data_IF_847758469631
#
_entry.id   IF_847758469631
#
_cell.length_a   1.000
_cell.length_b   1.000
_cell.length_c   1.000
_cell.angle_alpha   90.00
_cell.angle_beta   90.00
_cell.angle_gamma   90.00
#
_symmetry.space_group_name_H-M   'P 1'
#
loop_
_entity.id
_entity.type
_entity.pdbx_description
1 polymer ?
#
# COMPACT_ATOMS: atom_id res chain seq x y z
N UNK A 1 -2.86 -35.36 7.48
CA UNK A 1 -1.75 -34.48 7.40
C UNK A 1 -1.90 -33.15 7.28
N UNK A 2 -1.21 -32.58 8.11
CA UNK A 2 -1.29 -30.95 8.61
C UNK A 2 -0.56 -30.56 7.42
N UNK A 3 -0.54 -29.85 6.47
CA UNK A 3 0.59 -28.85 5.76
C UNK A 3 0.58 -27.43 6.65
N UNK A 4 1.89 -27.49 6.77
CA UNK A 4 2.36 -26.29 7.80
C UNK A 4 2.45 -25.20 6.91
N UNK A 5 1.16 -24.28 6.59
CA UNK A 5 1.62 -22.83 5.68
C UNK A 5 2.00 -22.17 6.91
N UNK A 6 2.85 -21.31 6.53
CA UNK A 6 3.67 -20.63 6.87
C UNK A 6 3.10 -18.87 6.69
N UNK A 7 2.38 -18.29 7.31
CA UNK A 7 1.71 -17.11 6.96
C UNK A 7 2.84 -15.69 7.36
N UNK A 8 3.14 -15.46 6.08
CA UNK A 8 4.31 -14.07 5.70
C UNK A 8 3.41 -12.79 6.22
N UNK A 9 3.93 -11.88 6.89
CA UNK A 9 4.21 -10.32 6.52
C UNK A 9 5.13 -9.69 6.06
N UNK A 10 5.17 -8.00 5.80
CA UNK A 10 5.87 -7.12 5.57
C UNK A 10 7.42 -7.95 6.06
N UNK A 11 7.21 -8.08 7.89
CA UNK A 11 8.41 -8.40 8.56
C UNK A 11 9.32 -9.72 8.16
N UNK A 12 8.53 -10.36 7.15
CA UNK A 12 9.17 -11.49 7.19
C UNK A 12 10.07 -11.68 5.34
N UNK A 13 9.91 -10.31 4.59
CA UNK A 13 10.30 -10.09 3.73
C UNK A 13 11.66 -9.91 3.65
N UNK A 14 12.48 -10.13 2.83
CA UNK A 14 14.35 -9.83 2.93
C UNK A 14 14.50 -8.40 2.72
N UNK A 15 15.47 -8.15 2.92
CA UNK A 15 15.62 -6.32 3.08
C UNK A 15 15.45 -5.53 1.47
N UNK A 16 16.13 -6.20 0.45
CA UNK A 16 15.83 -5.47 -0.82
C UNK A 16 14.23 -5.77 -1.02
N UNK A 17 13.61 -6.59 -1.00
CA UNK A 17 12.33 -6.39 -1.05
C UNK A 17 11.46 -5.28 0.02
N UNK A 18 11.84 -5.21 1.19
CA UNK A 18 11.35 -4.51 2.00
C UNK A 18 11.66 -3.02 1.61
N UNK A 19 12.52 -2.59 0.46
CA UNK A 19 12.70 -1.26 0.21
C UNK A 19 12.04 -1.07 -1.00
N UNK A 20 11.89 -1.98 -1.54
CA UNK A 20 11.17 -1.77 -2.70
C UNK A 20 9.65 -1.41 -2.22
N UNK A 21 8.98 -2.55 -1.39
CA UNK A 21 7.74 -2.35 -0.90
C UNK A 21 7.52 -0.95 0.00
N UNK A 22 8.64 -0.10 0.86
CA UNK A 22 8.80 1.13 0.90
C UNK A 22 8.66 2.35 -0.02
N UNK A 23 9.22 2.05 -0.71
CA UNK A 23 9.28 2.92 -1.80
C UNK A 23 7.51 3.05 -2.65
N UNK A 24 7.15 1.87 -2.54
CA UNK A 24 5.83 1.75 -3.32
C UNK A 24 4.91 2.39 -2.75
N UNK A 25 5.38 2.10 -1.06
CA UNK A 25 4.38 2.32 -0.13
C UNK A 25 4.00 4.20 0.42
N UNK A 26 5.45 4.73 -0.07
CA UNK A 26 5.53 6.11 0.02
C UNK A 26 4.97 6.75 -1.57
N UNK A 27 4.69 6.26 -2.69
CA UNK A 27 3.84 6.77 -3.65
C UNK A 27 2.31 6.33 -2.84
N UNK A 28 2.33 5.49 -2.55
CA UNK A 28 0.61 5.12 -2.23
C UNK A 28 0.43 6.71 -1.06
N UNK A 29 0.75 6.90 -0.40
CA UNK A 29 1.27 8.07 0.89
C UNK A 29 0.82 9.21 0.02
N UNK A 30 1.87 9.47 -1.11
CA UNK A 30 1.64 10.72 -1.94
C UNK A 30 -0.16 10.70 -2.75
N UNK A 31 -0.29 9.27 -2.88
CA UNK A 31 -2.24 9.63 -3.58
C UNK A 31 -2.92 9.84 -2.39
N UNK A 32 -2.78 9.42 -1.19
CA UNK A 32 -3.55 9.60 -0.27
C UNK A 32 -3.63 11.02 -0.17
N UNK A 33 -2.60 11.64 0.19
CA UNK A 33 -2.46 13.27 0.19
C UNK A 33 -2.84 14.06 -1.14
N UNK A 34 -2.88 13.61 -2.11
CA UNK A 34 -3.73 14.25 -3.26
C UNK A 34 -5.16 14.02 -3.34
N UNK A 35 -5.22 12.94 -2.70
CA UNK A 35 -6.57 12.70 -2.29
C UNK A 35 -7.48 13.23 -1.32
N UNK A 36 -6.46 13.95 -0.23
CA UNK A 36 -7.06 14.56 0.51
C UNK A 36 -7.16 16.08 0.57
N UNK A 37 -6.50 16.34 -0.42
CA UNK A 37 -6.59 17.87 -0.88
C UNK A 37 -7.62 18.12 -1.91
N UNK A 38 -7.62 17.04 -2.81
CA UNK A 38 -9.17 17.47 -3.60
C UNK A 38 -10.30 17.04 -2.89
N UNK A 39 -10.37 16.68 -1.88
CA UNK A 39 -11.44 16.60 -1.55
C UNK A 39 -11.70 17.80 -0.64
N UNK A 40 -10.67 18.10 -0.11
CA UNK A 40 -11.07 20.11 0.25
C UNK A 40 -11.34 20.70 -0.15
N UNK A 41 -10.27 20.39 -1.26
CA UNK A 41 -10.84 21.96 -2.55
C UNK A 41 -12.46 21.63 -2.99
N UNK A 42 -13.21 20.23 -3.21
CA UNK A 42 -14.36 19.63 -3.46
C UNK A 42 -14.95 20.67 -2.17
N UNK A 43 -14.71 20.26 -1.19
CA UNK A 43 -15.96 20.67 -0.17
C UNK A 43 -15.68 22.39 0.36
N UNK A 44 -14.63 22.83 -0.36
CA UNK A 44 -14.54 24.41 -0.37
C UNK A 44 -15.11 25.23 -1.60
N UNK A 45 -15.40 24.31 -2.29
CA UNK A 45 -15.59 24.73 -4.15
C UNK A 45 -17.42 25.58 -3.91
N UNK A 46 -17.09 26.67 -4.56
CA UNK A 46 -18.56 27.13 -5.05
C UNK A 46 -19.33 26.91 -5.87
N UNK A 47 -18.44 26.57 -7.06
CA UNK A 47 -18.80 26.36 -8.33
C UNK A 47 -18.86 24.74 -8.89
N UNK A 48 -20.09 24.76 -9.34
CA UNK A 48 -20.52 23.23 -9.67
C UNK A 48 -19.68 22.41 -10.41
N UNK A 49 -19.13 23.46 -11.55
CA UNK A 49 -18.30 23.16 -12.22
C UNK A 49 -16.53 22.16 -11.95
N UNK A 50 -16.12 23.15 -11.22
CA UNK A 50 -14.91 22.70 -10.14
C UNK A 50 -15.34 21.60 -9.65
N UNK A 51 -16.69 21.36 -9.03
CA UNK A 51 -17.12 20.27 -7.92
C UNK A 51 -17.09 19.07 -8.42
N UNK A 52 -17.93 18.91 -9.86
CA UNK A 52 -18.13 17.94 -10.87
C UNK A 52 -16.19 17.53 -11.13
N UNK A 53 -15.60 17.98 -11.58
CA UNK A 53 -14.22 18.00 -12.13
C UNK A 53 -13.52 17.35 -10.54
N UNK A 54 -13.43 18.52 -9.36
CA UNK A 54 -12.99 17.19 -8.29
C UNK A 54 -13.39 16.09 -7.90
N UNK A 55 -14.64 15.31 -8.09
CA UNK A 55 -15.77 14.39 -7.84
C UNK A 55 -14.77 13.36 -8.96
N UNK A 56 -14.59 13.63 -9.94
CA UNK A 56 -14.09 12.64 -10.70
C UNK A 56 -13.22 12.23 -11.08
N UNK A 57 -12.12 13.76 -10.05
CA UNK A 57 -10.56 13.42 -10.15
C UNK A 57 -10.05 12.03 -8.39
N UNK A 58 -11.60 12.44 -8.14
CA UNK A 58 -11.30 12.03 -6.43
C UNK A 58 -11.60 10.24 -6.85
N UNK A 59 -12.44 10.12 -7.51
CA UNK A 59 -12.82 8.65 -7.96
C UNK A 59 -11.66 8.09 -8.75
N UNK A 60 -11.08 8.66 -9.41
CA UNK A 60 -9.73 8.21 -10.41
C UNK A 60 -8.67 7.74 -9.79
N UNK A 61 -8.30 8.67 -8.30
CA UNK A 61 -7.30 8.52 -6.91
C UNK A 61 -8.09 7.33 -5.95
N UNK A 62 -9.17 7.25 -6.20
CA UNK A 62 -9.23 6.37 -5.32
C UNK A 62 -9.06 4.85 -5.87
N UNK A 63 -9.34 4.78 -7.44
CA UNK A 63 -8.93 3.75 -8.15
C UNK A 63 -7.69 3.23 -8.22
N UNK A 64 -7.14 4.33 -8.19
CA UNK A 64 -5.31 4.45 -8.43
C UNK A 64 -4.47 3.91 -6.92
N UNK A 65 -5.47 4.13 -5.68
CA UNK A 65 -4.89 4.12 -4.79
C UNK A 65 -4.97 2.36 -4.33
N UNK A 66 -6.13 1.81 -5.18
CA UNK A 66 -6.43 0.56 -4.73
C UNK A 66 -5.29 -0.30 -5.55
N UNK A 67 -5.85 -0.30 -7.34
CA UNK A 67 -4.51 -0.73 -8.01
C UNK A 67 -3.62 -0.59 -7.29
N UNK A 68 -3.04 0.50 -6.80
CA UNK A 68 -1.38 0.02 -6.56
C UNK A 68 -1.40 -0.45 -5.16
N UNK A 69 -2.54 -0.84 -4.08
CA UNK A 69 -2.25 -1.67 -2.73
C UNK A 69 -2.13 -3.05 -3.28
N UNK A 70 -2.89 -3.03 -4.53
CA UNK A 70 -3.21 -4.55 -4.96
C UNK A 70 -1.68 -5.35 -5.34
N UNK A 71 -1.31 -4.19 -6.18
CA UNK A 71 -0.01 -4.66 -6.99
C UNK A 71 1.34 -4.68 -5.46
N UNK A 72 1.02 -3.97 -4.58
CA UNK A 72 1.80 -4.06 -3.44
C UNK A 72 1.93 -5.10 -2.98
N UNK A 73 0.80 -6.13 -2.48
CA UNK A 73 0.70 -6.93 -2.36
C UNK A 73 0.59 -8.53 -3.08
N UNK A 74 0.50 -8.43 -4.01
CA UNK A 74 0.99 -9.38 -5.00
C UNK A 74 2.09 -9.80 -5.25
N UNK A 75 2.95 -7.87 -5.30
CA UNK A 75 4.21 -8.16 -5.03
C UNK A 75 5.19 -9.30 -3.73
N UNK A 76 4.39 -8.96 -2.82
CA UNK A 76 5.03 -9.43 -1.96
C UNK A 76 4.81 -10.80 -1.59
N UNK A 77 3.45 -11.45 -2.53
CA UNK A 77 3.23 -13.07 -2.17
C UNK A 77 4.13 -13.66 -3.07
N UNK A 78 4.68 -12.60 -4.47
CA UNK A 78 5.66 -13.26 -5.73
C UNK A 78 7.12 -13.28 -4.73
N UNK A 79 6.93 -12.07 -3.71
CA UNK A 79 8.62 -12.21 -3.17
C UNK A 79 8.91 -13.57 -2.46
N UNK A 80 7.92 -13.87 -1.65
CA UNK A 80 7.75 -15.30 -0.46
C UNK A 80 7.68 -16.27 -1.38
N UNK A 81 6.92 -16.23 -1.98
CA UNK A 81 6.92 -17.78 -3.11
C UNK A 81 8.28 -17.90 -3.79
N UNK A 82 9.55 -16.83 -3.70
CA UNK A 82 10.32 -17.17 -4.42
C UNK A 82 11.76 -17.44 -3.49
N UNK A 83 11.44 -17.26 -2.26
CA UNK A 83 12.26 -17.74 -1.44
C UNK A 83 12.44 -18.90 -1.30
N UNK A 84 11.96 -19.68 -0.92
CA UNK A 84 11.82 -21.60 -0.35
C UNK A 84 10.61 -22.12 -1.13
N UNK A 85 10.80 -23.53 -1.89
CA UNK A 85 10.01 -23.92 -2.52
C UNK A 85 8.80 -24.71 -1.12
N UNK A 86 8.44 -23.87 -0.16
CA UNK A 86 7.65 -23.94 0.31
C UNK A 86 6.10 -23.25 0.35
N UNK A 87 5.11 -23.80 1.27
CA UNK A 87 3.91 -22.96 0.75
C UNK A 87 3.50 -21.88 1.66
N UNK A 88 3.07 -20.84 0.98
CA UNK A 88 3.26 -19.20 1.80
C UNK A 88 2.19 -18.72 1.90
N UNK A 89 1.90 -18.38 2.75
CA UNK A 89 0.43 -17.40 2.89
C UNK A 89 0.61 -15.54 3.19
N UNK A 90 0.20 -15.19 2.46
CA UNK A 90 0.39 -13.35 3.36
C UNK A 90 -1.05 -13.68 4.51
N UNK A 91 -0.49 -12.74 5.49
CA UNK A 91 -1.30 -12.50 6.58
C UNK A 91 -2.53 -11.33 5.91
N UNK A 92 -3.74 -11.85 5.49
CA UNK A 92 -4.90 -10.84 4.89
C UNK A 92 -5.03 -9.72 5.62
N UNK A 93 -5.19 -9.72 7.46
CA UNK A 93 -5.59 -9.30 8.17
C UNK A 93 -4.62 -7.66 8.65
N UNK A 94 -2.95 -8.34 8.25
CA UNK A 94 -2.15 -7.21 8.63
C UNK A 94 -1.12 -7.60 7.49
N UNK A 95 -0.67 -7.26 6.12
CA UNK A 95 0.33 -7.47 5.21
C UNK A 95 1.31 -6.65 5.73
N UNK A 96 1.37 -5.57 6.26
CA UNK A 96 1.62 -4.82 6.09
C UNK A 96 2.66 -4.55 8.06
N UNK A 97 2.37 -5.69 8.54
CA UNK A 97 2.88 -5.83 9.93
C UNK A 97 4.39 -5.29 10.02
N UNK A 98 4.83 -4.50 10.95
CA UNK A 98 6.24 -3.98 11.66
C UNK A 98 6.38 -3.21 10.59
N UNK A 99 5.92 -2.35 9.27
CA UNK A 99 6.56 -1.59 8.08
C UNK A 99 6.70 -0.39 9.01
N UNK A 100 5.54 0.01 10.24
CA UNK A 100 5.44 1.83 10.37
C UNK A 100 6.73 1.90 11.14
N UNK A 101 6.91 1.04 12.31
CA UNK A 101 8.10 0.40 13.04
C UNK A 101 9.25 0.78 12.30
N UNK A 102 9.38 0.57 11.57
CA UNK A 102 10.72 0.64 10.69
C UNK A 102 10.65 1.85 9.60
N UNK A 103 9.74 2.23 9.13
CA UNK A 103 9.68 3.69 9.14
C UNK A 103 9.69 4.92 9.91
N UNK A 104 9.41 4.78 10.83
CA UNK A 104 9.84 5.36 12.02
C UNK A 104 11.03 5.18 12.57
N UNK A 105 11.31 4.67 12.70
CA UNK A 105 13.19 4.25 12.54
C UNK A 105 14.05 4.71 12.16
N UNK A 106 13.60 5.26 11.06
CA UNK A 106 14.26 5.51 9.37
C UNK A 106 14.19 7.10 10.01
N UNK A 107 12.75 7.73 10.01
CA UNK A 107 12.60 9.23 10.13
C UNK A 107 13.29 9.81 11.18
N UNK A 108 13.49 8.77 12.29
CA UNK A 108 14.27 9.55 13.55
C UNK A 108 15.52 9.62 13.80
N UNK A 109 16.50 9.06 12.26
CA UNK A 109 17.74 9.18 12.32
C UNK A 109 18.30 10.36 11.94
#
# INVERSE_FOLDING_TARGET
MTYNTKIYNYANLHSEDKQIIQSQLLMLESLEDTLTNYTYAKETSTNTLETISFEEGIHALEEAKQNMYNDIVEYMIFSIDSYENEVHEIDTSDPFYGLYEEMEDLENE
#
